data_IF_700760829730
#
_entry.id   IF_700760829730
#
_cell.length_a   1.000
_cell.length_b   1.000
_cell.length_c   1.000
_cell.angle_alpha   90.00
_cell.angle_beta   90.00
_cell.angle_gamma   90.00
#
_symmetry.space_group_name_H-M   'P 1'
#
loop_
_entity.id
_entity.type
_entity.pdbx_description
1 polymer ?
#
# COMPACT_ATOMS: atom_id res chain seq x y z
N UNK A 1 50.41 -18.60 44.90
CA UNK A 1 50.18 -18.76 43.30
C UNK A 1 48.96 -19.57 43.07
N UNK A 2 48.18 -18.51 42.03
CA UNK A 2 46.83 -18.90 41.84
C UNK A 2 46.58 -19.92 40.90
N UNK A 3 45.87 -21.00 40.81
CA UNK A 3 45.05 -21.92 40.13
C UNK A 3 44.49 -21.62 39.06
N UNK A 4 44.72 -21.84 37.86
CA UNK A 4 43.98 -22.08 36.77
C UNK A 4 43.59 -23.55 36.14
N UNK A 5 42.62 -24.28 36.98
CA UNK A 5 41.81 -25.34 36.07
C UNK A 5 40.72 -24.83 35.58
N UNK A 6 41.20 -24.18 34.12
CA UNK A 6 40.01 -23.68 32.78
C UNK A 6 40.04 -24.32 31.51
N UNK A 7 39.43 -24.86 31.40
CA UNK A 7 38.78 -25.32 30.50
C UNK A 7 39.63 -25.88 29.26
N UNK A 8 40.25 -27.02 29.39
CA UNK A 8 40.85 -27.27 27.89
C UNK A 8 39.94 -28.04 26.73
N UNK A 9 39.12 -27.43 26.44
CA UNK A 9 38.39 -27.67 25.06
C UNK A 9 38.29 -26.68 23.89
N UNK A 10 39.33 -26.24 23.62
CA UNK A 10 39.23 -24.75 22.53
C UNK A 10 40.83 -24.97 21.83
N UNK A 11 41.52 -25.94 21.97
CA UNK A 11 42.97 -25.91 21.68
C UNK A 11 42.78 -26.81 20.43
N UNK A 12 41.74 -27.57 19.71
CA UNK A 12 41.85 -28.61 18.61
C UNK A 12 41.58 -27.63 17.48
N UNK A 13 42.82 -27.23 16.49
CA UNK A 13 42.54 -26.15 15.33
C UNK A 13 41.73 -26.65 13.85
N UNK A 14 41.32 -28.50 14.22
CA UNK A 14 40.15 -28.07 13.12
C UNK A 14 39.09 -28.87 13.71
N UNK A 15 38.70 -29.00 15.03
CA UNK A 15 37.44 -28.82 15.45
C UNK A 15 36.84 -27.57 15.33
N UNK A 16 36.81 -26.73 15.82
CA UNK A 16 37.21 -25.25 15.13
C UNK A 16 36.48 -24.36 13.51
N UNK A 17 37.63 -25.61 12.56
CA UNK A 17 37.16 -25.38 11.56
C UNK A 17 35.97 -25.65 11.07
N UNK A 18 35.35 -26.85 11.59
CA UNK A 18 34.38 -28.17 10.51
C UNK A 18 33.16 -27.37 11.21
N UNK A 19 33.20 -27.71 12.61
CA UNK A 19 31.63 -26.95 13.44
C UNK A 19 31.53 -25.68 13.05
N UNK A 20 32.57 -24.42 12.68
CA UNK A 20 32.19 -23.53 12.35
C UNK A 20 31.76 -23.39 11.54
N UNK A 21 32.38 -23.95 10.20
CA UNK A 21 31.85 -23.51 9.02
C UNK A 21 30.73 -24.12 8.76
N UNK A 22 30.08 -25.16 9.23
CA UNK A 22 29.10 -25.85 9.45
C UNK A 22 27.92 -24.82 10.12
N UNK A 23 28.15 -24.34 11.31
CA UNK A 23 27.31 -23.35 11.74
C UNK A 23 26.90 -21.75 11.00
N UNK A 24 28.17 -21.53 10.63
CA UNK A 24 28.07 -20.08 9.18
C UNK A 24 27.49 -21.17 8.31
N UNK A 25 27.18 -21.93 7.79
CA UNK A 25 27.14 -22.78 6.15
C UNK A 25 24.91 -22.44 6.81
N UNK A 26 24.78 -23.22 7.98
CA UNK A 26 23.17 -23.47 8.19
C UNK A 26 23.11 -21.54 8.79
N UNK A 27 23.51 -20.71 9.53
CA UNK A 27 23.27 -19.29 9.58
C UNK A 27 23.12 -18.35 8.13
N UNK A 28 23.97 -19.18 7.43
CA UNK A 28 24.26 -18.03 5.78
C UNK A 28 22.97 -18.83 5.24
N UNK A 29 22.26 -20.05 5.31
CA UNK A 29 21.41 -20.61 4.48
C UNK A 29 19.53 -19.96 5.24
N UNK A 30 19.69 -19.97 6.83
CA UNK A 30 18.63 -19.32 7.07
C UNK A 30 19.03 -18.10 6.98
N UNK A 31 19.58 -17.18 6.97
CA UNK A 31 19.57 -16.19 7.12
C UNK A 31 19.22 -15.56 4.89
N UNK A 32 19.69 -16.39 4.71
CA UNK A 32 19.20 -15.99 2.75
C UNK A 32 17.67 -16.98 2.76
N UNK A 33 17.29 -17.64 3.32
CA UNK A 33 15.99 -18.22 3.51
C UNK A 33 14.82 -16.85 4.08
N UNK A 34 15.51 -16.43 4.97
CA UNK A 34 14.47 -15.10 5.74
C UNK A 34 14.65 -13.96 4.68
N UNK A 35 15.66 -13.53 4.37
CA UNK A 35 15.52 -12.58 3.41
C UNK A 35 15.39 -12.96 1.89
N UNK A 36 14.72 -14.47 1.45
CA UNK A 36 14.21 -14.63 -0.05
C UNK A 36 12.88 -14.65 0.85
N UNK A 37 12.34 -14.94 2.05
CA UNK A 37 10.90 -15.17 2.73
C UNK A 37 10.47 -13.92 2.49
N UNK A 38 11.14 -12.65 2.99
CA UNK A 38 11.07 -11.41 2.78
C UNK A 38 10.82 -10.80 1.72
N UNK A 39 11.61 -10.87 1.06
CA UNK A 39 11.53 -10.42 -0.38
C UNK A 39 10.51 -11.00 -1.40
N UNK A 40 10.09 -12.40 -0.99
CA UNK A 40 8.43 -12.74 -1.69
C UNK A 40 7.22 -12.27 -1.19
N UNK A 41 7.28 -12.38 0.55
CA UNK A 41 6.41 -11.59 0.91
C UNK A 41 6.09 -10.27 0.14
N UNK A 42 7.17 -9.89 0.05
CA UNK A 42 6.73 -8.33 -0.67
C UNK A 42 6.33 -8.01 -1.81
N UNK A 43 6.34 -8.92 -2.53
CA UNK A 43 5.86 -9.10 -4.48
C UNK A 43 4.47 -9.09 -4.27
N UNK A 44 3.29 -9.52 -3.52
CA UNK A 44 2.39 -9.71 -3.49
C UNK A 44 1.04 -8.22 -3.72
N UNK A 45 2.33 -7.53 -3.71
CA UNK A 45 1.42 -5.99 -3.53
C UNK A 45 1.79 -5.43 -4.83
N UNK A 46 1.51 -5.64 -5.85
CA UNK A 46 1.24 -5.00 -7.46
C UNK A 46 -0.43 -4.61 -7.23
N UNK A 47 -0.87 -3.11 -6.69
CA UNK A 47 -1.84 -3.14 -6.74
C UNK A 47 -2.81 -3.13 -8.24
N UNK A 48 -4.05 -3.90 -7.76
CA UNK A 48 -4.89 -3.98 -9.07
C UNK A 48 -6.05 -3.34 -8.69
N UNK A 49 -6.67 -2.69 -9.82
CA UNK A 49 -7.51 -1.84 -9.55
C UNK A 49 -8.86 -2.84 -9.09
N UNK A 50 -9.98 -2.64 -7.63
CA UNK A 50 -10.64 -3.16 -7.21
C UNK A 50 -11.76 -3.29 -7.92
N UNK A 51 -12.41 -2.71 -8.88
CA UNK A 51 -13.25 -2.30 -9.88
C UNK A 51 -12.91 -2.97 -10.90
N UNK A 52 -12.26 -2.88 -11.77
CA UNK A 52 -11.99 -3.92 -13.33
C UNK A 52 -10.63 -4.79 -13.27
N UNK A 53 -9.76 -5.44 -12.24
CA UNK A 53 -9.21 -5.79 -11.75
C UNK A 53 -7.54 -5.94 -12.93
N UNK A 54 -7.70 -4.69 -13.41
CA UNK A 54 -6.80 -4.05 -14.31
C UNK A 54 -5.15 -3.94 -13.59
N UNK A 55 -4.27 -4.04 -14.13
CA UNK A 55 -2.65 -3.71 -13.40
C UNK A 55 -2.63 -1.96 -13.54
N UNK A 56 -2.28 -1.99 -12.59
CA UNK A 56 -2.30 -0.14 -11.76
C UNK A 56 -0.69 0.11 -10.89
N UNK A 57 -0.59 1.18 -11.08
CA UNK A 57 0.92 1.55 -10.59
C UNK A 57 0.40 2.83 -9.37
N UNK A 58 1.31 2.41 -8.40
CA UNK A 58 1.03 3.70 -7.26
C UNK A 58 0.88 4.70 -7.66
N UNK A 59 1.33 5.33 -8.73
CA UNK A 59 1.16 6.74 -9.23
C UNK A 59 -0.10 7.22 -9.48
N UNK A 60 -0.79 6.40 -9.92
CA UNK A 60 -1.88 6.62 -10.68
C UNK A 60 -3.65 6.82 -9.67
N UNK A 61 -3.60 8.24 -9.98
CA UNK A 61 -5.16 8.72 -9.37
C UNK A 61 -6.54 7.82 -10.17
N UNK A 62 -6.35 7.45 -10.89
CA UNK A 62 -7.61 6.97 -11.34
C UNK A 62 -7.01 5.60 -12.39
N UNK A 63 -7.87 4.63 -12.56
CA UNK A 63 -8.03 3.83 -13.27
C UNK A 63 -7.71 3.83 -14.69
N UNK A 64 -6.74 3.58 -15.54
CA UNK A 64 -7.02 4.23 -16.73
C UNK A 64 -7.74 2.91 -18.20
N UNK A 65 -8.48 1.85 -17.23
CA UNK A 65 -8.83 0.83 -17.98
C UNK A 65 -10.74 1.29 -17.67
N UNK A 66 -10.83 2.24 -16.34
CA UNK A 66 -12.12 1.72 -15.62
C UNK A 66 -12.72 3.14 -15.64
N UNK A 67 -11.83 4.26 -14.98
CA UNK A 67 -11.44 5.55 -14.52
C UNK A 67 -11.95 5.81 -13.36
N UNK A 68 -12.01 4.24 -12.23
CA UNK A 68 -12.21 4.21 -10.80
C UNK A 68 -11.37 4.89 -10.27
N UNK A 69 -11.47 6.00 -9.32
CA UNK A 69 -10.63 6.74 -8.41
C UNK A 69 -10.07 5.54 -7.61
N UNK A 70 -8.04 5.43 -7.33
CA UNK A 70 -7.76 5.15 -7.11
C UNK A 70 -7.26 5.46 -5.44
N UNK A 71 -6.97 6.61 -5.55
CA UNK A 71 -6.35 7.53 -4.49
C UNK A 71 -7.32 9.03 -4.25
N UNK A 72 -7.70 9.63 -3.19
CA UNK A 72 -8.23 10.71 -3.07
C UNK A 72 -7.44 11.60 -2.20
N UNK A 73 -7.61 12.96 -2.33
CA UNK A 73 -7.10 13.64 -1.09
C UNK A 73 -7.92 14.06 0.50
N UNK A 74 -7.16 14.22 1.30
CA UNK A 74 -8.02 14.09 2.64
C UNK A 74 -8.06 15.15 2.84
N UNK A 75 -9.77 15.89 2.71
CA UNK A 75 -10.42 16.85 3.24
C UNK A 75 -9.56 18.03 4.49
N UNK A 76 -9.43 17.26 5.35
CA UNK A 76 -8.66 17.85 6.08
C UNK A 76 -7.43 18.97 6.04
N UNK A 77 -6.24 17.51 5.67
CA UNK A 77 -5.03 18.05 5.14
C UNK A 77 -4.23 18.19 3.69
N UNK A 78 -4.95 17.93 3.06
CA UNK A 78 -5.16 17.70 1.11
C UNK A 78 -4.06 16.86 0.72
N UNK A 79 -3.22 15.86 1.87
CA UNK A 79 -2.67 14.60 1.29
C UNK A 79 -3.35 13.32 0.68
N UNK A 80 -2.47 13.09 -0.59
CA UNK A 80 -3.03 12.02 -1.13
C UNK A 80 -2.84 10.81 -0.31
N UNK A 81 -4.25 9.95 -0.26
CA UNK A 81 -4.24 8.70 0.64
C UNK A 81 -5.03 7.91 -0.32
N UNK A 82 -4.84 6.48 -0.27
CA UNK A 82 -5.87 5.23 -1.18
C UNK A 82 -7.01 5.60 -0.63
N UNK A 83 -7.97 4.91 -1.72
CA UNK A 83 -9.18 4.88 -1.73
C UNK A 83 -9.92 3.92 -1.00
N UNK A 84 -8.82 3.14 -0.45
CA UNK A 84 -9.26 2.07 0.26
C UNK A 84 -9.61 2.54 1.97
N UNK A 85 -8.68 3.49 2.47
CA UNK A 85 -8.21 3.93 3.28
C UNK A 85 -9.56 4.65 4.09
N UNK A 86 -10.19 4.19 5.27
CA UNK A 86 -11.03 4.52 6.08
C UNK A 86 -10.96 6.03 6.97
N UNK A 87 -9.54 6.07 7.62
CA UNK A 87 -9.33 7.38 7.57
C UNK A 87 -7.68 7.80 7.39
N UNK A 88 -7.32 8.79 7.51
CA UNK A 88 -6.27 9.45 7.10
C UNK A 88 -5.07 9.19 8.02
N UNK A 89 -3.60 8.40 7.97
CA UNK A 89 -3.13 8.07 8.76
C UNK A 89 -2.23 9.16 9.20
N UNK A 90 -1.96 10.73 8.38
CA UNK A 90 -1.69 11.57 8.93
C UNK A 90 -2.27 12.31 9.94
N UNK A 91 -3.33 12.70 9.72
CA UNK A 91 -4.06 14.02 10.45
C UNK A 91 -5.33 13.07 11.39
N UNK A 92 -5.92 12.24 10.91
CA UNK A 92 -6.52 10.70 11.77
C UNK A 92 -8.07 11.64 11.94
N UNK A 93 -8.06 12.23 10.39
CA UNK A 93 -9.68 12.41 9.88
C UNK A 93 -10.17 11.29 8.99
N UNK A 94 -11.66 11.46 9.07
CA UNK A 94 -12.58 10.52 8.24
C UNK A 94 -11.98 10.44 6.67
N UNK A 95 -11.19 9.90 6.48
CA UNK A 95 -10.95 10.08 4.65
C UNK A 95 -12.20 10.30 4.14
N UNK A 96 -13.10 10.37 4.11
CA UNK A 96 -14.86 10.41 3.66
C UNK A 96 -14.98 11.87 4.23
N UNK A 97 -14.62 13.01 3.17
CA UNK A 97 -15.33 13.79 3.26
C UNK A 97 -16.11 13.45 2.18
N UNK A 98 -17.56 13.27 3.08
CA UNK A 98 -18.99 13.72 2.57
C UNK A 98 -19.33 13.95 1.49
N UNK A 99 -19.00 12.59 0.53
CA UNK A 99 -19.16 12.37 -0.74
C UNK A 99 -20.47 11.93 -1.04
N UNK A 100 -21.69 12.37 -0.52
CA UNK A 100 -22.92 12.42 -0.49
C UNK A 100 -23.09 12.96 -1.85
N UNK A 101 -22.72 13.37 -3.03
CA UNK A 101 -22.62 13.97 -3.75
C UNK A 101 -22.39 13.44 -5.62
N UNK A 102 -23.06 11.80 -5.80
CA UNK A 102 -22.91 10.98 -6.90
C UNK A 102 -24.07 10.39 -7.11
N UNK A 103 -25.12 10.78 -6.93
CA UNK A 103 -26.34 10.24 -7.12
C UNK A 103 -27.14 11.81 -6.45
N UNK A 104 -26.62 13.11 -7.78
CA UNK A 104 -28.11 13.82 -8.22
C UNK A 104 -28.06 13.28 -9.65
N UNK A 105 -28.59 12.40 -10.10
CA UNK A 105 -29.92 12.04 -10.27
C UNK A 105 -30.97 13.47 -11.09
N UNK A 106 -31.06 13.88 -12.22
CA UNK A 106 -31.36 15.29 -12.73
C UNK A 106 -32.35 15.74 -12.12
N UNK A 107 -32.97 17.30 -11.83
CA UNK A 107 -33.45 17.77 -12.22
C UNK A 107 -32.93 19.10 -12.67
N UNK A 108 -33.30 19.31 -13.85
CA UNK A 108 -32.91 20.51 -14.83
C UNK A 108 -33.65 21.26 -14.47
N UNK A 109 -33.34 22.42 -14.31
CA UNK A 109 -34.24 23.79 -13.84
C UNK A 109 -34.84 23.98 -15.09
N UNK A 110 -36.68 23.50 -15.42
CA UNK A 110 -37.34 24.34 -16.07
C UNK A 110 -37.24 25.41 -16.15
N UNK A 111 -36.67 25.81 -17.49
CA UNK A 111 -36.97 27.90 -17.19
C UNK A 111 -37.39 27.77 -19.03
N UNK A 112 -38.53 27.27 -19.09
CA UNK A 112 -39.91 27.63 -19.98
C UNK A 112 -40.88 27.66 -19.60
N UNK A 113 -41.19 29.47 -19.34
CA UNK A 113 -42.00 30.11 -20.78
C UNK A 113 -41.71 31.30 -21.23
N UNK A 114 -41.72 31.14 -22.45
CA UNK A 114 -41.98 32.52 -23.11
C UNK A 114 -42.43 32.41 -24.50
N UNK A 115 -43.88 32.21 -23.96
CA UNK A 115 -44.70 32.84 -25.11
C UNK A 115 -45.30 33.77 -25.92
N UNK A 116 -43.91 34.32 -26.32
CA UNK A 116 -44.07 35.22 -27.75
C UNK A 116 -45.24 34.87 -29.00
N UNK A 117 -46.66 34.74 -28.33
CA UNK A 117 -47.61 35.32 -29.47
C UNK A 117 -47.39 36.60 -30.20
N UNK A 118 -47.20 36.43 -31.67
CA UNK A 118 -47.01 37.19 -32.41
C UNK A 118 -48.50 38.01 -32.41
N UNK A 119 -48.84 39.20 -32.24
CA UNK A 119 -49.71 39.76 -33.25
C UNK A 119 -49.24 40.94 -33.72
N UNK A 120 -50.01 40.88 -35.28
CA UNK A 120 -49.82 42.07 -36.09
C UNK A 120 -51.11 42.57 -35.47
N UNK A 121 -50.79 44.29 -35.83
CA UNK A 121 -51.51 45.51 -35.95
C UNK A 121 -50.92 46.12 -37.32
#
# INVERSE_FOLDING_TARGET
>A
MYCDWGSGWHDSPYYHGGLAALLILVCLLGIAAIVFCYTRRKRSLQPRCPACGGSVEDVYLRCPFCGTALKRHCSSCHRIIGADFPFCPFCRAAAAGEDRGATQQGATPDVAPSTNTGRKG
#
